data_IF_509269189977
#
_entry.id   IF_509269189977
#
_cell.length_a   1.000
_cell.length_b   1.000
_cell.length_c   1.000
_cell.angle_alpha   90.00
_cell.angle_beta   90.00
_cell.angle_gamma   90.00
#
_symmetry.space_group_name_H-M   'P 1'
#
loop_
_entity.id
_entity.type
_entity.pdbx_description
1 polymer ?
#
# COMPACT_ATOMS: atom_id res chain seq x y z
N UNK A 1 -51.18 35.46 -26.08
CA UNK A 1 -51.01 34.23 -25.44
C UNK A 1 -50.01 33.73 -25.86
N UNK A 2 -48.61 33.82 -25.13
CA UNK A 2 -47.15 33.14 -25.24
C UNK A 2 -47.35 31.90 -24.17
N UNK A 3 -47.61 30.94 -25.32
CA UNK A 3 -48.03 29.40 -24.61
C UNK A 3 -46.25 28.99 -24.84
N UNK A 4 -45.43 28.86 -23.78
CA UNK A 4 -44.45 27.82 -23.42
C UNK A 4 -44.01 26.48 -24.88
N UNK A 5 -43.48 26.97 -25.50
CA UNK A 5 -42.55 25.90 -26.63
C UNK A 5 -41.77 25.49 -25.38
N UNK A 6 -41.78 24.01 -24.74
CA UNK A 6 -41.15 23.38 -24.12
C UNK A 6 -40.23 23.32 -24.69
N UNK A 7 -39.00 23.42 -23.98
CA UNK A 7 -37.65 23.45 -24.46
C UNK A 7 -37.25 21.72 -24.81
N UNK A 8 -37.84 21.07 -25.78
CA UNK A 8 -37.59 19.98 -26.85
C UNK A 8 -35.65 19.58 -26.38
N UNK A 9 -35.63 19.04 -25.27
CA UNK A 9 -34.29 18.64 -25.07
C UNK A 9 -34.19 17.91 -26.23
N UNK A 10 -32.93 18.11 -27.15
CA UNK A 10 -32.47 17.32 -28.61
C UNK A 10 -32.29 15.93 -28.15
N UNK A 11 -33.15 15.16 -29.29
CA UNK A 11 -33.49 13.14 -28.75
C UNK A 11 -31.55 12.73 -28.51
N UNK A 12 -30.87 13.33 -28.95
CA UNK A 12 -29.74 12.70 -28.28
C UNK A 12 -28.79 12.40 -27.06
N UNK A 13 -29.87 13.66 -26.22
CA UNK A 13 -29.79 13.47 -24.63
C UNK A 13 -30.37 12.39 -24.21
N UNK A 14 -31.76 11.76 -24.89
CA UNK A 14 -32.53 10.51 -24.31
C UNK A 14 -32.42 9.51 -24.70
N UNK A 15 -31.24 9.23 -25.84
CA UNK A 15 -31.01 7.80 -26.23
C UNK A 15 -29.88 7.46 -25.22
N UNK A 16 -30.37 6.60 -24.67
CA UNK A 16 -29.05 5.46 -23.64
C UNK A 16 -28.41 4.61 -24.87
N UNK A 17 -27.00 4.96 -25.15
CA UNK A 17 -26.43 4.95 -26.28
C UNK A 17 -26.15 3.94 -26.38
N UNK A 18 -26.33 3.15 -27.47
CA UNK A 18 -25.84 1.41 -27.81
C UNK A 18 -25.03 1.50 -27.35
N UNK A 19 -25.68 -0.04 -26.15
CA UNK A 19 -24.33 -0.58 -25.34
C UNK A 19 -23.94 -2.03 -26.01
N UNK A 20 -22.52 -2.18 -26.57
CA UNK A 20 -22.72 -3.47 -27.22
C UNK A 20 -22.67 -4.21 -25.37
N UNK A 21 -23.40 -5.67 -25.95
CA UNK A 21 -23.52 -6.98 -24.99
C UNK A 21 -22.76 -7.27 -24.13
N UNK A 22 -21.11 -6.71 -24.25
CA UNK A 22 -20.01 -7.01 -23.29
C UNK A 22 -19.13 -5.40 -22.49
N UNK A 23 -20.19 -4.65 -22.55
CA UNK A 23 -19.66 -3.37 -22.32
C UNK A 23 -20.28 -2.87 -20.67
N UNK A 24 -19.09 -2.64 -19.57
CA UNK A 24 -19.30 -2.37 -18.44
C UNK A 24 -19.63 -0.74 -18.54
N UNK A 25 -20.42 -0.38 -18.14
CA UNK A 25 -20.83 1.44 -17.48
C UNK A 25 -19.74 1.27 -16.36
N UNK A 26 -18.93 2.78 -16.70
CA UNK A 26 -18.21 3.74 -15.30
C UNK A 26 -18.98 3.81 -14.62
N UNK A 27 -20.26 4.28 -14.50
CA UNK A 27 -21.06 3.95 -13.50
C UNK A 27 -21.90 3.21 -12.74
N UNK A 28 -22.32 2.15 -13.18
CA UNK A 28 -22.80 0.88 -13.28
C UNK A 28 -22.62 0.45 -12.04
N UNK A 29 -23.66 -0.14 -10.74
CA UNK A 29 -23.32 -0.58 -9.43
C UNK A 29 -22.63 -1.76 -9.05
N UNK A 30 -22.48 -2.31 -10.14
CA UNK A 30 -21.68 -3.26 -10.34
C UNK A 30 -20.08 -3.38 -10.35
N UNK A 31 -19.78 -1.79 -11.01
CA UNK A 31 -18.95 -1.48 -11.21
C UNK A 31 -18.15 -0.42 -10.17
N UNK A 32 -18.85 -0.07 -9.18
CA UNK A 32 -19.04 0.62 -7.96
C UNK A 32 -18.63 -0.16 -6.87
N UNK A 33 -19.28 -1.34 -6.61
CA UNK A 33 -18.84 -2.71 -5.82
C UNK A 33 -17.38 -3.42 -6.20
N UNK A 34 -17.19 -3.30 -7.55
CA UNK A 34 -16.02 -3.48 -7.83
C UNK A 34 -14.75 -3.14 -7.36
N UNK A 35 -15.22 -1.35 -7.62
CA UNK A 35 -14.43 -0.64 -7.16
C UNK A 35 -13.77 -0.46 -5.60
N UNK A 36 -15.06 -0.86 -4.66
CA UNK A 36 -14.41 -0.85 -3.76
C UNK A 36 -14.14 -2.02 -3.09
N UNK A 37 -13.84 -3.45 -3.40
CA UNK A 37 -13.17 -4.14 -3.59
C UNK A 37 -11.73 -4.46 -3.60
N UNK A 38 -11.60 -3.60 -4.94
CA UNK A 38 -10.44 -3.12 -5.29
C UNK A 38 -9.69 -1.95 -4.37
N UNK A 39 -10.54 -1.33 -4.20
CA UNK A 39 -9.42 -0.30 -2.67
C UNK A 39 -9.15 -1.15 -1.59
N UNK A 40 -9.78 -1.88 -0.79
CA UNK A 40 -9.64 -3.42 -0.20
C UNK A 40 -8.43 -3.62 -0.73
N UNK A 41 -8.56 -4.30 -1.49
CA UNK A 41 -7.25 -5.19 -1.94
C UNK A 41 -5.89 -4.24 -1.86
N UNK A 42 -5.95 -3.34 -2.46
CA UNK A 42 -5.03 -1.98 -2.33
C UNK A 42 -4.67 -1.94 -1.04
N UNK A 43 -5.47 -1.24 -0.24
CA UNK A 43 -5.24 -1.20 0.98
C UNK A 43 -4.17 -2.01 1.88
N UNK A 44 -5.20 -3.61 1.94
CA UNK A 44 -4.84 -4.91 2.43
C UNK A 44 -2.81 -5.02 1.65
N UNK A 45 -2.83 -4.31 0.36
CA UNK A 45 -1.19 -4.52 0.04
C UNK A 45 -0.12 -3.58 1.09
N UNK A 46 -0.94 -2.86 0.82
CA UNK A 46 0.06 -1.53 0.97
C UNK A 46 0.11 -1.42 2.63
N UNK A 47 -0.57 -2.19 3.50
CA UNK A 47 0.03 -2.59 4.81
C UNK A 47 1.03 -3.75 4.60
N UNK A 48 0.60 -4.81 4.07
CA UNK A 48 0.97 -6.42 4.54
C UNK A 48 2.27 -6.36 3.45
N UNK A 49 2.22 -6.10 2.53
CA UNK A 49 4.05 -5.52 1.82
C UNK A 49 5.22 -5.99 2.71
N UNK A 50 4.88 -3.82 2.87
CA UNK A 50 6.15 -3.08 3.64
C UNK A 50 6.03 -3.97 5.28
N UNK A 51 4.90 -4.71 5.72
CA UNK A 51 5.17 -5.60 7.02
C UNK A 51 5.57 -6.47 6.70
N UNK A 52 5.38 -7.68 6.01
CA UNK A 52 6.19 -8.68 5.49
C UNK A 52 7.70 -8.42 5.43
N UNK A 53 8.06 -7.27 4.46
CA UNK A 53 9.28 -6.94 4.59
C UNK A 53 10.63 -6.81 5.51
N UNK A 54 9.44 -6.55 6.53
CA UNK A 54 10.26 -5.35 7.46
C UNK A 54 10.12 -6.68 8.63
N UNK A 55 8.80 -6.93 8.95
CA UNK A 55 9.06 -8.29 10.21
C UNK A 55 9.20 -9.88 10.01
N UNK A 56 9.00 -10.06 8.77
CA UNK A 56 8.87 -11.29 8.50
C UNK A 56 10.10 -12.21 7.90
N UNK A 57 10.28 -11.12 6.93
CA UNK A 57 12.03 -11.90 6.09
C UNK A 57 12.96 -12.18 7.12
N UNK A 58 12.95 -11.87 8.26
CA UNK A 58 14.09 -11.72 9.16
C UNK A 58 13.81 -13.37 9.76
N UNK A 59 12.57 -13.62 10.34
CA UNK A 59 12.03 -15.03 10.36
C UNK A 59 11.62 -16.12 9.69
N UNK A 60 11.28 -15.70 8.41
CA UNK A 60 11.49 -16.69 7.21
C UNK A 60 12.85 -17.17 6.61
N UNK A 61 13.90 -16.79 7.60
CA UNK A 61 15.64 -16.94 6.39
C UNK A 61 16.09 -18.35 7.13
N UNK A 62 15.60 -18.36 8.80
CA UNK A 62 16.29 -19.55 9.47
C UNK A 62 15.20 -20.52 9.61
N UNK A 63 14.12 -20.73 9.47
CA UNK A 63 13.30 -22.17 9.58
C UNK A 63 12.89 -22.60 8.70
N UNK A 64 12.50 -22.03 7.32
CA UNK A 64 12.16 -22.59 6.44
C UNK A 64 12.40 -23.16 5.19
N UNK A 65 13.90 -23.00 5.23
CA UNK A 65 14.54 -23.50 3.70
C UNK A 65 14.54 -25.22 3.75
N UNK A 66 13.80 -25.66 4.73
CA UNK A 66 13.71 -27.35 4.83
C UNK A 66 12.13 -27.78 4.61
N UNK A 67 11.68 -28.15 3.05
CA UNK A 67 10.91 -29.54 3.12
C UNK A 67 8.88 -28.84 2.67
N UNK A 68 9.11 -27.75 2.09
CA UNK A 68 7.47 -27.04 1.94
C UNK A 68 7.67 -26.87 0.95
N UNK A 69 6.69 -26.93 -0.52
CA UNK A 69 6.43 -25.70 -1.61
C UNK A 69 5.63 -25.08 -1.29
N UNK A 70 5.64 -23.85 -1.97
CA UNK A 70 4.82 -22.74 -2.06
C UNK A 70 2.83 -22.50 -1.72
N UNK A 71 2.64 -23.78 -1.62
CA UNK A 71 0.97 -23.95 -1.00
C UNK A 71 0.69 -24.43 0.12
N UNK A 72 1.84 -24.35 1.02
CA UNK A 72 1.51 -25.15 2.53
C UNK A 72 1.53 -23.81 3.35
N UNK A 73 1.44 -22.69 2.76
CA UNK A 73 1.74 -21.26 3.60
C UNK A 73 0.11 -20.58 2.84
N UNK A 74 -0.69 -20.66 4.01
CA UNK A 74 -2.05 -19.67 3.74
C UNK A 74 -1.56 -18.49 2.87
N UNK A 75 -0.60 -18.00 3.81
CA UNK A 75 -0.30 -16.07 3.34
C UNK A 75 0.27 -16.04 1.87
N UNK A 76 0.66 -17.22 1.80
CA UNK A 76 1.34 -17.17 -0.03
C UNK A 76 0.09 -17.38 -1.15
N UNK A 77 -0.88 -18.24 -0.67
CA UNK A 77 -2.57 -18.55 -1.59
C UNK A 77 -3.18 -16.99 -1.14
N UNK A 78 -3.19 -16.67 -0.34
CA UNK A 78 -3.82 -14.97 0.25
C UNK A 78 -3.24 -14.07 -1.23
N UNK A 79 -2.16 -14.06 -1.32
CA UNK A 79 -1.21 -13.04 -2.01
C UNK A 79 -1.71 -13.54 -3.36
N UNK A 80 -1.39 -14.82 -3.97
CA UNK A 80 -1.61 -14.99 -5.31
C UNK A 80 -3.33 -14.96 -5.62
N UNK A 81 -4.08 -15.28 -4.57
CA UNK A 81 -5.33 -14.17 -4.93
C UNK A 81 -5.90 -13.40 -5.12
N UNK A 82 -5.44 -12.40 -4.46
CA UNK A 82 -5.15 -11.30 -4.22
C UNK A 82 -4.21 -11.05 -5.90
N UNK A 83 -3.48 -11.27 -5.88
CA UNK A 83 -2.58 -11.21 -7.23
C UNK A 83 -3.38 -11.41 -8.44
N UNK A 84 -4.28 -12.14 -8.77
CA UNK A 84 -5.21 -12.86 -9.49
C UNK A 84 -6.23 -12.35 -9.73
N UNK A 85 -7.24 -11.21 -8.90
CA UNK A 85 -8.07 -10.37 -8.59
C UNK A 85 -7.43 -9.14 -9.51
N UNK A 86 -6.70 -8.58 -8.90
CA UNK A 86 -5.86 -7.54 -9.88
C UNK A 86 -5.45 -8.11 -11.36
N UNK A 87 -5.24 -8.95 -12.04
CA UNK A 87 -5.31 -9.39 -13.17
C UNK A 87 -6.95 -9.30 -13.71
N UNK A 88 -7.79 -10.05 -13.09
CA UNK A 88 -9.23 -9.89 -13.29
C UNK A 88 -9.63 -8.10 -13.61
N UNK A 89 -9.07 -7.26 -12.62
CA UNK A 89 -9.35 -5.75 -12.70
C UNK A 89 -8.99 -5.14 -13.62
N UNK A 90 -7.63 -5.66 -14.43
CA UNK A 90 -7.31 -5.40 -15.60
C UNK A 90 -8.28 -5.60 -16.45
N UNK A 91 -8.92 -6.89 -16.67
CA UNK A 91 -9.67 -7.36 -17.87
C UNK A 91 -10.65 -6.45 -17.95
N UNK A 92 -11.67 -6.28 -16.45
CA UNK A 92 -12.85 -5.42 -16.47
C UNK A 92 -12.74 -4.08 -17.15
N UNK A 93 -11.56 -3.31 -16.85
CA UNK A 93 -10.86 -2.06 -16.88
C UNK A 93 -11.31 -1.94 -18.64
N UNK A 94 -10.96 -2.85 -19.44
CA UNK A 94 -10.50 -3.39 -20.23
C UNK A 94 -12.58 -2.96 -21.90
N UNK A 95 -12.89 -3.55 -20.70
CA UNK A 95 -14.40 -3.33 -20.74
C UNK A 95 -14.90 -2.33 -20.64
N UNK A 96 -14.92 -1.54 -20.01
CA UNK A 96 -15.54 -0.28 -18.59
C UNK A 96 -15.13 1.00 -19.52
N UNK A 97 -16.73 1.24 -20.16
CA UNK A 97 -16.60 2.58 -20.53
C UNK A 97 -15.39 3.65 -19.97
N UNK A 98 -15.50 4.95 -20.91
CA UNK A 98 -14.66 5.78 -20.76
C UNK A 98 -15.71 7.55 -21.29
N UNK A 99 -15.68 8.56 -20.96
CA UNK A 99 -15.57 9.75 -21.02
C UNK A 99 -14.53 10.58 -21.83
N UNK A 100 -14.60 10.83 -22.80
CA UNK A 100 -13.86 11.55 -23.74
C UNK A 100 -13.71 12.95 -23.41
N UNK A 101 -12.62 13.83 -23.74
CA UNK A 101 -12.63 15.37 -23.83
C UNK A 101 -14.20 15.94 -24.22
N UNK A 102 -14.56 15.30 -24.84
CA UNK A 102 -16.05 15.93 -25.36
C UNK A 102 -17.08 15.85 -24.53
N UNK A 103 -16.68 15.25 -23.64
CA UNK A 103 -18.00 14.39 -22.69
C UNK A 103 -18.91 13.56 -23.24
N UNK A 104 -18.47 12.67 -24.39
CA UNK A 104 -19.28 11.79 -24.80
C UNK A 104 -19.09 10.24 -24.24
N UNK A 105 -19.98 9.72 -23.84
CA UNK A 105 -19.64 8.73 -23.25
C UNK A 105 -19.03 7.13 -24.76
N UNK A 106 -17.76 6.94 -24.43
CA UNK A 106 -17.67 5.80 -25.73
C UNK A 106 -18.05 4.36 -25.23
N UNK A 107 -18.49 3.92 -25.93
CA UNK A 107 -18.74 2.26 -25.46
C UNK A 107 -18.14 0.96 -26.98
N UNK A 108 -17.00 1.83 -27.11
CA UNK A 108 -16.86 0.66 -28.31
C UNK A 108 -15.70 0.31 -28.06
N UNK A 109 -15.39 -0.95 -27.45
CA UNK A 109 -14.42 -1.83 -27.51
C UNK A 109 -13.38 -1.54 -27.67
N UNK A 110 -13.02 -1.34 -29.20
CA UNK A 110 -11.57 -1.01 -29.33
C UNK A 110 -11.19 0.45 -29.15
N UNK A 111 -12.07 0.91 -29.27
CA UNK A 111 -11.20 2.52 -29.01
C UNK A 111 -10.95 2.67 -27.25
N UNK A 112 -11.72 1.60 -26.41
CA UNK A 112 -11.38 1.24 -25.50
C UNK A 112 -9.93 0.99 -24.62
N UNK A 113 -9.98 0.03 -25.67
CA UNK A 113 -8.62 -1.02 -25.60
C UNK A 113 -7.35 -0.26 -26.14
N UNK A 114 -7.65 0.95 -27.44
CA UNK A 114 -6.43 1.05 -27.86
C UNK A 114 -6.36 2.51 -26.66
N UNK A 115 -6.93 3.53 -25.90
CA UNK A 115 -6.76 4.44 -24.90
C UNK A 115 -6.43 4.01 -23.76
N UNK A 116 -6.71 2.74 -23.01
CA UNK A 116 -6.27 1.81 -22.14
C UNK A 116 -4.82 1.48 -22.36
N UNK A 117 -4.22 0.53 -23.91
CA UNK A 117 -3.01 0.74 -23.81
C UNK A 117 -1.93 1.29 -24.10
N UNK A 118 -2.46 3.00 -24.61
CA UNK A 118 -1.55 4.25 -24.49
C UNK A 118 -1.55 4.65 -23.45
N UNK A 119 -2.63 4.79 -22.18
CA UNK A 119 -2.46 5.39 -21.35
C UNK A 119 -1.65 3.98 -20.04
N UNK A 120 -2.66 3.71 -19.73
CA UNK A 120 -2.37 3.40 -17.73
C UNK A 120 -1.77 1.74 -17.87
N UNK A 121 -2.51 0.74 -19.18
CA UNK A 121 -2.02 -0.64 -19.38
C UNK A 121 -1.12 -1.17 -18.96
N UNK A 122 0.47 -0.45 -18.86
CA UNK A 122 1.88 -0.76 -18.83
C UNK A 122 1.98 -0.63 -17.30
N UNK A 123 1.77 0.45 -16.81
CA UNK A 123 1.60 0.64 -14.98
C UNK A 123 0.72 -0.53 -14.49
N UNK A 124 -0.39 -1.21 -14.83
CA UNK A 124 -1.12 -1.93 -14.72
C UNK A 124 -0.82 -3.31 -14.55
N UNK A 125 -0.59 -3.89 -15.68
CA UNK A 125 0.49 -5.01 -15.81
C UNK A 125 1.61 -4.94 -14.67
N UNK A 126 2.31 -4.15 -14.75
CA UNK A 126 3.79 -4.24 -13.83
C UNK A 126 3.20 -4.49 -12.40
N UNK A 127 2.07 -3.75 -12.08
CA UNK A 127 1.77 -4.06 -10.80
C UNK A 127 1.22 -5.42 -10.49
N UNK A 128 0.46 -5.52 -11.50
CA UNK A 128 -0.15 -7.24 -11.32
C UNK A 128 0.63 -8.19 -11.64
N UNK A 129 1.78 -8.42 -11.60
CA UNK A 129 2.80 -9.64 -12.06
C UNK A 129 3.23 -10.08 -10.37
N UNK A 130 3.04 -11.53 -10.07
CA UNK A 130 3.30 -12.24 -9.40
C UNK A 130 5.01 -12.56 -9.28
N UNK A 131 5.55 -11.26 -8.69
CA UNK A 131 6.63 -11.50 -8.66
C UNK A 131 7.45 -12.58 -7.94
N UNK A 132 7.10 -13.45 -6.67
CA UNK A 132 7.65 -14.20 -5.76
C UNK A 132 7.13 -15.69 -6.53
N UNK A 133 6.08 -16.11 -7.40
CA UNK A 133 6.34 -16.95 -8.50
C UNK A 133 7.23 -17.08 -9.50
N UNK A 134 7.39 -15.99 -9.83
CA UNK A 134 8.80 -16.07 -11.06
C UNK A 134 10.03 -16.46 -10.13
N UNK A 135 10.08 -15.85 -9.06
CA UNK A 135 11.56 -16.59 -8.56
C UNK A 135 11.55 -17.88 -8.19
N UNK A 136 10.36 -17.94 -7.18
CA UNK A 136 10.54 -19.56 -6.92
C UNK A 136 10.87 -20.61 -7.97
N UNK A 137 9.91 -20.41 -9.26
CA UNK A 137 10.12 -20.93 -10.68
C UNK A 137 11.92 -20.87 -11.08
N UNK A 138 12.32 -19.63 -10.89
CA UNK A 138 13.68 -19.40 -11.31
C UNK A 138 14.87 -20.22 -10.66
N UNK A 139 14.35 -20.90 -9.47
CA UNK A 139 15.71 -21.49 -8.66
C UNK A 139 16.85 -20.87 -8.45
N UNK A 140 17.21 -19.95 -8.55
CA UNK A 140 18.21 -18.87 -8.42
C UNK A 140 18.40 -18.45 -7.24
N UNK A 141 19.68 -19.74 -6.64
CA UNK A 141 20.14 -19.36 -5.49
C UNK A 141 21.43 -18.17 -5.09
N UNK A 142 21.35 -17.00 -6.12
CA UNK A 142 22.78 -16.07 -6.21
C UNK A 142 22.46 -14.79 -5.01
N UNK A 143 23.10 -13.93 -4.59
CA UNK A 143 23.18 -13.32 -3.41
C UNK A 143 22.37 -12.40 -4.37
N UNK A 144 22.76 -11.84 -5.60
CA UNK A 144 22.53 -10.77 -6.30
C UNK A 144 20.84 -10.76 -6.26
N UNK A 145 20.18 -11.99 -6.55
CA UNK A 145 19.28 -12.03 -7.14
C UNK A 145 17.96 -11.40 -5.37
N UNK A 146 18.48 -11.37 -4.33
CA UNK A 146 17.59 -11.31 -3.56
C UNK A 146 17.09 -9.82 -3.04
N UNK A 147 18.65 -9.00 -3.05
CA UNK A 147 18.35 -7.11 -3.63
C UNK A 147 17.04 -7.38 -4.65
N UNK A 148 17.32 -7.59 -5.74
CA UNK A 148 16.58 -7.81 -7.13
C UNK A 148 15.08 -8.28 -6.73
N UNK A 149 14.76 -9.29 -5.87
CA UNK A 149 13.80 -9.43 -4.78
C UNK A 149 13.16 -8.69 -4.09
N UNK A 150 13.58 -7.92 -3.14
CA UNK A 150 13.92 -7.09 -2.63
C UNK A 150 12.72 -5.58 -3.32
N UNK A 151 13.35 -5.19 -4.49
CA UNK A 151 12.92 -4.29 -5.35
C UNK A 151 11.84 -4.23 -6.08
N UNK A 152 11.86 -5.57 -6.52
CA UNK A 152 10.14 -6.22 -7.44
C UNK A 152 9.06 -6.24 -6.27
N UNK A 153 9.30 -6.44 -4.93
CA UNK A 153 8.37 -6.47 -4.03
C UNK A 153 7.67 -5.29 -3.74
N UNK A 154 8.50 -4.38 -4.19
CA UNK A 154 8.20 -2.35 -4.18
C UNK A 154 6.95 -2.42 -5.17
N UNK A 155 7.49 -2.98 -6.52
CA UNK A 155 6.65 -2.71 -7.86
C UNK A 155 4.84 -2.87 -7.10
N UNK A 156 4.39 -3.75 -5.81
CA UNK A 156 3.33 -3.69 -5.42
C UNK A 156 2.92 -2.85 -4.99
N UNK A 157 3.60 -1.63 -4.52
CA UNK A 157 2.98 -0.59 -4.12
C UNK A 157 2.48 0.57 -5.37
N UNK A 158 3.21 0.29 -6.49
CA UNK A 158 2.33 0.78 -8.04
C UNK A 158 1.12 0.80 -7.98
N UNK A 159 0.59 -0.44 -6.97
CA UNK A 159 -1.16 -0.56 -6.91
C UNK A 159 -1.68 0.84 -6.54
N UNK A 160 -0.93 1.48 -5.53
CA UNK A 160 -1.61 3.29 -5.18
C UNK A 160 -1.87 3.83 -6.12
N UNK A 161 -1.06 3.74 -6.97
CA UNK A 161 -1.59 5.05 -8.34
C UNK A 161 -3.08 4.57 -8.54
N UNK A 162 -3.40 3.13 -8.70
CA UNK A 162 -5.04 3.38 -8.89
C UNK A 162 -5.90 3.64 -8.02
N UNK A 163 -5.21 3.93 -6.62
CA UNK A 163 -6.48 4.93 -5.96
C UNK A 163 -6.19 6.19 -6.17
N UNK A 164 -5.03 6.80 -6.04
CA UNK A 164 -4.81 8.21 -6.58
C UNK A 164 -6.04 8.41 -7.83
N UNK A 165 -5.93 7.83 -9.09
CA UNK A 165 -6.53 7.80 -10.25
C UNK A 165 -8.10 7.84 -9.46
N UNK A 166 -8.57 7.44 -8.81
CA UNK A 166 -9.98 7.20 -8.28
C UNK A 166 -10.59 8.52 -7.73
N UNK A 167 -9.36 8.55 -6.68
CA UNK A 167 -9.83 9.83 -5.80
C UNK A 167 -10.63 11.10 -6.23
N UNK A 168 -9.89 11.32 -7.23
CA UNK A 168 -10.60 12.53 -8.08
C UNK A 168 -12.67 12.41 -8.15
N UNK A 169 -12.83 10.89 -8.12
CA UNK A 169 -14.68 10.82 -8.21
C UNK A 169 -14.88 10.41 -6.59
N UNK A 170 -13.89 10.16 -5.83
CA UNK A 170 -14.34 10.10 -3.83
C UNK A 170 -14.48 11.27 -3.53
N UNK A 171 -13.97 12.75 -4.06
CA UNK A 171 -13.61 13.73 -3.48
C UNK A 171 -15.16 14.82 -3.88
N UNK A 172 -15.41 14.02 -4.52
CA UNK A 172 -17.25 14.57 -4.33
C UNK A 172 -17.91 14.57 -3.27
N UNK A 173 -17.60 13.31 -2.14
CA UNK A 173 -18.67 13.07 -0.98
C UNK A 173 -17.32 13.59 0.04
N UNK A 174 -17.58 14.26 0.52
CA UNK A 174 -17.02 15.51 1.43
C UNK A 174 -16.54 14.16 3.23
N UNK A 175 -17.40 13.48 2.77
CA UNK A 175 -16.98 12.77 4.49
C UNK A 175 -16.01 11.74 3.87
N UNK A 176 -16.51 11.24 2.84
CA UNK A 176 -15.67 9.71 2.19
C UNK A 176 -14.07 9.96 2.23
N UNK A 177 -13.50 12.05 1.73
CA UNK A 177 -12.70 12.49 1.51
C UNK A 177 -11.92 12.65 3.12
N UNK A 178 -12.34 12.95 4.48
CA UNK A 178 -12.06 12.67 5.71
C UNK A 178 -11.63 11.36 6.04
N UNK A 179 -12.24 10.50 5.52
CA UNK A 179 -11.82 8.91 5.71
C UNK A 179 -10.73 8.37 5.06
N UNK A 180 -10.89 8.65 4.10
CA UNK A 180 -9.41 8.38 3.00
C UNK A 180 -8.22 9.26 3.17
N UNK A 181 -8.30 10.74 3.98
CA UNK A 181 -7.62 11.66 4.86
C UNK A 181 -6.65 10.35 6.03
N UNK A 182 -7.91 10.10 6.91
CA UNK A 182 -7.09 9.74 7.91
C UNK A 182 -6.68 8.01 7.69
N UNK A 183 -7.30 7.76 6.57
CA UNK A 183 -6.91 5.76 6.19
C UNK A 183 -5.32 5.62 5.33
N UNK A 184 -5.12 7.28 4.76
CA UNK A 184 -3.57 7.66 4.37
C UNK A 184 -2.73 7.86 4.98
N UNK A 185 -3.23 8.73 6.36
CA UNK A 185 -2.37 8.77 7.51
C UNK A 185 -1.93 7.74 8.04
N UNK A 186 -2.69 6.94 8.56
CA UNK A 186 -2.75 6.11 9.37
C UNK A 186 -1.62 4.87 8.17
N UNK A 187 -2.28 4.67 7.27
CA UNK A 187 -0.88 4.01 6.21
C UNK A 187 0.97 4.55 5.76
N UNK A 188 1.08 6.08 6.46
CA UNK A 188 2.25 6.92 6.48
C UNK A 188 2.28 6.50 7.58
N UNK A 189 2.16 6.06 8.83
CA UNK A 189 2.55 6.14 9.91
C UNK A 189 2.77 4.46 10.29
N UNK A 190 2.38 3.59 9.46
CA UNK A 190 2.37 2.13 9.21
C UNK A 190 3.96 2.00 8.38
N UNK A 191 4.16 2.69 7.60
CA UNK A 191 5.16 2.47 6.38
C UNK A 191 6.53 3.45 7.25
N UNK A 192 6.53 4.04 7.92
CA UNK A 192 7.61 4.55 9.11
C UNK A 192 7.78 4.06 9.77
N UNK A 193 6.43 3.19 10.22
CA UNK A 193 6.84 2.20 11.84
C UNK A 193 8.17 0.92 11.13
N UNK A 194 7.57 0.61 10.33
CA UNK A 194 8.34 -0.68 9.15
C UNK A 194 9.40 -0.02 8.76
N UNK A 195 9.81 0.99 8.47
CA UNK A 195 11.20 1.43 8.30
C UNK A 195 12.31 1.48 9.69
N UNK A 196 11.30 2.45 10.67
CA UNK A 196 11.82 2.68 11.94
C UNK A 196 12.47 0.89 12.23
N UNK A 197 11.47 0.11 12.09
CA UNK A 197 11.87 -1.59 12.78
C UNK A 197 13.14 -1.91 11.98
N UNK A 198 13.27 -1.51 10.77
CA UNK A 198 14.48 -2.11 9.62
C UNK A 198 15.69 -1.27 10.22
N UNK A 199 15.49 -0.27 10.23
CA UNK A 199 16.71 0.62 11.22
C UNK A 199 16.99 -0.05 11.97
N UNK A 200 16.71 -0.02 13.24
CA UNK A 200 16.80 -0.78 14.51
C UNK A 200 17.32 -2.22 14.63
N UNK A 201 16.90 -3.32 13.47
CA UNK A 201 17.20 -4.31 13.14
C UNK A 201 18.78 -4.37 12.68
N UNK A 202 18.69 -3.55 11.77
CA UNK A 202 19.91 -3.39 10.99
C UNK A 202 21.40 -2.65 12.05
N UNK A 203 20.84 -1.71 12.50
CA UNK A 203 21.73 -1.43 13.33
C UNK A 203 21.94 -2.45 14.50
N UNK A 204 21.39 -3.24 15.28
CA UNK A 204 21.48 -3.81 16.13
C UNK A 204 22.47 -5.32 15.55
N UNK A 205 22.04 -5.81 14.22
CA UNK A 205 22.88 -6.61 13.36
C UNK A 205 24.50 -6.28 12.80
N UNK A 206 24.77 -5.24 13.15
CA UNK A 206 25.79 -4.31 12.91
C UNK A 206 26.59 -4.21 14.21
N UNK A 207 25.99 -3.83 15.00
CA UNK A 207 26.53 -3.66 16.25
C UNK A 207 27.01 -5.19 16.84
N UNK A 208 26.18 -6.11 16.79
CA UNK A 208 26.66 -7.69 17.17
C UNK A 208 28.08 -7.72 16.26
N UNK A 209 28.23 -7.36 15.41
CA UNK A 209 29.49 -8.36 15.10
C UNK A 209 30.43 -7.39 14.71
N UNK A 210 30.24 -6.40 15.33
CA UNK A 210 31.70 -5.00 15.43
C UNK A 210 31.90 -5.40 17.08
N UNK A 211 31.03 -5.49 17.80
CA UNK A 211 30.78 -5.81 18.87
C UNK A 211 30.74 -4.20 19.60
N UNK A 212 29.83 -3.61 19.18
CA UNK A 212 29.58 -2.39 19.66
C UNK A 212 28.59 -2.26 20.67
N UNK A 213 28.65 -1.25 21.82
CA UNK A 213 27.28 -0.93 22.31
C UNK A 213 25.84 -1.34 22.04
N UNK A 214 25.11 -1.88 22.53
CA UNK A 214 23.77 -1.97 22.27
C UNK A 214 23.00 -1.51 23.07
N UNK A 215 22.85 -0.36 22.33
CA UNK A 215 22.48 1.17 22.77
C UNK A 215 20.90 1.52 21.63
N UNK A 216 20.76 0.32 20.86
CA UNK A 216 19.68 1.13 20.08
C UNK A 216 18.09 0.87 20.44
N UNK A 217 17.12 1.73 20.07
CA UNK A 217 15.69 1.52 20.67
C UNK A 217 15.24 0.25 20.86
N UNK A 218 15.66 -0.71 20.11
CA UNK A 218 15.03 -2.06 20.32
C UNK A 218 15.84 -3.07 21.33
N UNK A 219 16.93 -2.84 21.81
CA UNK A 219 17.81 -2.82 22.82
C UNK A 219 16.77 -2.32 24.16
N UNK A 220 16.57 -1.15 23.95
CA UNK A 220 16.16 -0.24 25.49
C UNK A 220 14.67 -0.74 25.49
N UNK A 221 13.65 -1.16 24.72
CA UNK A 221 12.71 -1.79 24.29
C UNK A 221 12.83 -3.39 25.12
N UNK A 222 14.13 -3.99 24.93
CA UNK A 222 14.08 -5.36 25.37
C UNK A 222 14.47 -5.39 26.73
N UNK A 223 15.13 -4.09 26.79
CA UNK A 223 15.33 -4.06 28.94
C UNK A 223 13.80 -3.17 29.43
N UNK A 224 12.99 -2.44 29.10
CA UNK A 224 11.84 -1.89 29.57
C UNK A 224 10.94 -3.37 29.89
N UNK A 225 10.90 -4.05 28.98
CA UNK A 225 9.91 -5.25 28.92
C UNK A 225 10.69 -6.17 29.84
N UNK A 226 11.70 -6.17 29.94
CA UNK A 226 12.51 -7.58 30.65
C UNK A 226 12.85 -7.94 30.21
N UNK A 227 12.50 -9.03 28.49
CA UNK A 227 12.87 -9.58 27.30
C UNK A 227 13.89 -9.40 26.76
N UNK A 228 15.21 -9.31 27.49
CA UNK A 228 16.48 -9.42 26.91
C UNK A 228 16.86 -10.64 25.69
N UNK A 229 17.70 -9.80 25.11
CA UNK A 229 17.95 -10.70 24.37
C UNK A 229 19.49 -11.07 24.43
N UNK A 230 19.53 -12.78 24.14
CA UNK A 230 20.46 -13.76 23.78
C UNK A 230 21.22 -14.11 23.32
N UNK A 231 22.48 -13.55 23.12
CA UNK A 231 23.06 -14.07 21.68
C UNK A 231 23.00 -15.37 21.50
N UNK A 232 22.68 -16.89 22.18
CA UNK A 232 22.88 -18.23 21.96
C UNK A 232 21.58 -18.26 21.68
N UNK A 233 20.80 -17.29 21.55
CA UNK A 233 19.26 -17.74 20.99
C UNK A 233 18.18 -17.01 20.52
N UNK A 234 18.36 -17.35 19.19
CA UNK A 234 17.67 -16.86 18.40
C UNK A 234 16.08 -16.26 18.35
N UNK A 235 15.32 -16.78 19.38
CA UNK A 235 14.45 -16.70 19.71
C UNK A 235 14.52 -15.71 21.03
N UNK A 236 15.33 -15.22 21.45
CA UNK A 236 15.45 -14.24 22.28
C UNK A 236 14.85 -12.98 22.18
N UNK A 237 14.12 -11.97 22.70
CA UNK A 237 13.77 -10.74 22.93
C UNK A 237 12.58 -10.41 22.64
N UNK A 238 11.86 -9.39 22.67
CA UNK A 238 10.71 -8.93 22.24
C UNK A 238 10.16 -9.60 20.94
N UNK A 239 8.60 -9.87 21.08
CA UNK A 239 7.90 -10.96 20.50
C UNK A 239 7.61 -9.59 19.19
N UNK A 240 7.02 -10.28 18.14
CA UNK A 240 7.15 -9.48 16.89
C UNK A 240 5.98 -8.64 17.15
N UNK A 241 4.56 -8.93 17.82
CA UNK A 241 3.56 -7.93 17.86
C UNK A 241 4.49 -7.05 19.15
N UNK A 242 5.35 -7.11 19.74
CA UNK A 242 5.58 -6.11 20.55
C UNK A 242 6.97 -5.07 20.10
N UNK A 243 7.75 -5.40 19.35
CA UNK A 243 8.31 -4.65 18.12
C UNK A 243 7.25 -3.85 17.06
N UNK A 244 5.86 -4.34 16.80
CA UNK A 244 5.74 -3.64 15.41
C UNK A 244 4.36 -2.67 16.47
N UNK A 245 4.07 -3.22 17.58
CA UNK A 245 3.21 -1.95 18.53
C UNK A 245 3.87 -1.36 18.56
N UNK A 246 5.34 -1.15 19.43
CA UNK A 246 5.99 -0.04 20.01
C UNK A 246 6.46 0.92 18.59
N UNK A 247 6.82 0.53 17.71
CA UNK A 247 7.36 0.87 16.44
C UNK A 247 6.17 1.79 15.51
N UNK A 248 4.67 1.08 15.69
CA UNK A 248 3.95 1.95 15.13
C UNK A 248 3.34 3.47 16.11
N UNK A 249 3.36 2.78 17.79
CA UNK A 249 3.20 3.63 18.69
C UNK A 249 4.38 4.79 18.78
N UNK A 250 5.33 4.70 18.57
CA UNK A 250 6.74 5.72 17.91
C UNK A 250 6.21 6.53 16.77
N UNK A 251 6.24 5.89 16.14
CA UNK A 251 5.44 6.75 14.45
C UNK A 251 4.37 7.67 14.92
N UNK A 252 3.10 7.06 15.33
CA UNK A 252 1.91 7.69 15.53
C UNK A 252 2.19 8.91 16.62
N UNK A 253 2.87 8.98 17.38
CA UNK A 253 3.01 9.75 18.80
C UNK A 253 4.31 10.82 17.96
N UNK A 254 5.15 10.56 16.61
CA UNK A 254 5.67 11.61 16.46
C UNK A 254 4.94 12.23 15.10
N UNK A 255 4.09 11.58 14.53
CA UNK A 255 3.45 12.32 13.31
C UNK A 255 2.67 12.97 13.85
N UNK A 256 1.76 12.69 15.42
CA UNK A 256 0.76 13.79 16.02
C UNK A 256 1.54 14.69 16.39
N UNK A 257 3.02 15.20 16.89
CA UNK A 257 3.48 15.75 17.80
C UNK A 257 3.63 15.75 18.89
N UNK A 258 3.00 14.82 19.10
CA UNK A 258 2.57 14.32 21.20
C UNK A 258 3.65 14.02 21.99
N UNK A 259 4.67 12.90 21.15
CA UNK A 259 5.74 13.05 21.40
C UNK A 259 6.26 12.72 23.05
N UNK A 260 5.72 11.61 23.44
CA UNK A 260 5.28 10.88 24.89
C UNK A 260 7.24 10.78 25.35
N UNK A 261 7.93 10.36 24.47
CA UNK A 261 9.32 10.28 24.68
C UNK A 261 9.70 8.68 25.35
N UNK A 262 8.60 7.94 26.06
CA UNK A 262 9.06 6.66 26.34
C UNK A 262 9.72 5.90 25.26
N UNK A 263 9.37 5.77 23.84
CA UNK A 263 10.58 5.48 23.08
C UNK A 263 11.41 6.40 22.12
N UNK A 264 12.67 6.49 22.29
CA UNK A 264 13.26 7.52 21.66
C UNK A 264 14.66 7.21 20.94
N UNK A 265 15.29 7.77 20.23
CA UNK A 265 16.28 8.03 19.28
C UNK A 265 17.33 8.11 19.89
N UNK A 266 18.35 7.24 19.87
CA UNK A 266 19.44 7.09 20.74
C UNK A 266 20.70 7.28 19.87
N UNK A 267 20.63 6.56 18.51
CA UNK A 267 21.67 6.63 17.39
C UNK A 267 21.51 7.72 16.91
N UNK A 268 22.59 7.59 15.65
CA UNK A 268 22.62 8.73 14.90
C UNK A 268 21.60 8.59 13.78
N UNK A 269 21.58 7.34 13.35
CA UNK A 269 20.72 7.41 11.99
C UNK A 269 19.30 7.03 12.58
N UNK A 270 18.97 6.86 13.74
CA UNK A 270 17.51 6.64 14.48
C UNK A 270 17.20 8.57 14.59
N UNK A 271 18.11 9.15 14.79
CA UNK A 271 18.30 10.60 15.44
C UNK A 271 17.87 11.37 14.05
N UNK A 272 18.46 10.96 12.88
CA UNK A 272 18.05 11.72 11.59
C UNK A 272 16.88 11.05 11.19
N UNK A 273 16.83 10.24 11.58
CA UNK A 273 15.15 9.39 10.99
C UNK A 273 13.77 9.88 11.50
N UNK A 274 14.04 10.58 12.57
CA UNK A 274 13.09 10.90 13.56
C UNK A 274 12.83 12.22 13.42
N UNK A 275 13.87 12.52 12.96
CA UNK A 275 13.80 14.53 12.43
C UNK A 275 12.84 14.98 10.68
N UNK A 276 13.09 13.56 10.15
CA UNK A 276 12.69 12.85 8.86
C UNK A 276 11.28 13.47 8.96
N UNK A 277 10.88 12.04 10.69
CA UNK A 277 9.64 11.84 10.77
C UNK A 277 8.87 13.08 11.61
N UNK A 278 9.37 13.73 12.03
CA UNK A 278 8.70 15.34 12.31
C UNK A 278 8.48 16.08 11.37
N UNK A 279 9.31 16.31 10.36
CA UNK A 279 9.24 17.58 9.46
C UNK A 279 8.06 16.74 8.55
N UNK A 280 7.61 15.63 8.46
CA UNK A 280 6.33 15.23 7.48
C UNK A 280 5.10 15.29 8.42
N UNK A 281 5.27 14.61 9.68
CA UNK A 281 4.19 15.12 10.93
C UNK A 281 3.77 16.35 10.72
N UNK A 282 4.54 17.14 10.65
CA UNK A 282 4.45 18.75 10.58
C UNK A 282 3.14 19.26 9.49
N UNK A 283 4.09 18.75 8.23
CA UNK A 283 3.24 18.87 7.13
C UNK A 283 1.82 18.43 6.62
N UNK A 284 1.56 17.15 7.17
CA UNK A 284 0.33 16.46 7.36
C UNK A 284 -0.52 17.10 8.50
N UNK A 285 -0.07 17.51 9.31
CA UNK A 285 -1.30 17.83 10.46
C UNK A 285 -1.57 19.66 9.83
N UNK A 286 -0.93 20.23 9.12
CA UNK A 286 -1.15 21.48 8.89
C UNK A 286 -1.75 21.35 7.29
N UNK A 287 -1.87 20.18 7.10
CA UNK A 287 -2.71 19.92 5.56
C UNK A 287 -4.35 19.92 6.33
N UNK A 288 -4.38 18.64 7.31
CA UNK A 288 -5.67 18.61 8.43
C UNK A 288 -6.28 19.50 8.90
N UNK A 289 -5.07 20.59 9.28
CA UNK A 289 -6.14 21.73 9.73
C UNK A 289 -6.68 22.79 8.49
N UNK A 290 -5.56 22.99 7.47
CA UNK A 290 -5.96 23.36 6.18
C UNK A 290 -7.41 23.23 5.42
N UNK A 291 -7.43 21.92 5.21
CA UNK A 291 -8.86 21.26 5.35
C UNK A 291 -10.08 21.59 5.81
N UNK A 292 -9.90 21.18 7.34
CA UNK A 292 -11.16 21.49 8.10
C UNK A 292 -11.44 23.15 8.06
N UNK A 293 -10.27 23.84 8.10
CA UNK A 293 -10.84 25.34 7.87
C UNK A 293 -11.57 25.83 6.76
N UNK A 294 -11.60 25.09 5.58
CA UNK A 294 -11.57 25.36 4.54
C UNK A 294 -13.37 24.80 3.93
N UNK A 295 -13.75 23.57 4.97
CA UNK A 295 -15.44 23.23 5.24
C UNK A 295 -16.06 24.25 5.77
#
# INVERSE_FOLDING_TARGET
VLSLGADVLPEYKLQAPRIHKWTILHYSPFKAVWDWIILLLVLYTAVFTPYSAAFLLNEQEDERRRTCGYTCNPLNVVDLVVDVMFIIDILINFRTTYVNHNDEVVSNPTRIAQHYFKGWFLIDIVAAIPFDLLIFRSGSDEPQTTTLIGLLKTARLLRLVRVARKLDRYSEYGAAVLFLLMCTFALIAHWLACIWYAIGNVERTSSARIGGMKIGWLDNLADQIGKRYNDSDSFSGPSIKDKYVTALYFTFSSLTSVGFGNVSPNTNPEKIFSICVMLIGCKCTTFIIYIRHDN
#
